data_IF_005559283900
#
_entry.id   IF_005559283900
#
_cell.length_a   1.000
_cell.length_b   1.000
_cell.length_c   1.000
_cell.angle_alpha   90.00
_cell.angle_beta   90.00
_cell.angle_gamma   90.00
#
_symmetry.space_group_name_H-M   'P 1'
#
loop_
_entity.id
_entity.type
_entity.pdbx_description
1 polymer ?
#
# COMPACT_ATOMS: atom_id res chain seq x y z
N UNK A 1 2.93 0.50 12.52
CA UNK A 1 3.04 0.08 11.06
C UNK A 1 2.13 0.85 10.38
N UNK A 2 0.78 1.39 10.64
CA UNK A 2 -0.03 2.06 9.96
C UNK A 2 0.98 3.82 9.72
N UNK A 3 1.12 4.50 11.09
CA UNK A 3 2.01 5.47 11.19
C UNK A 3 2.93 5.52 10.47
N UNK A 4 3.73 4.66 10.08
CA UNK A 4 4.84 4.13 9.31
C UNK A 4 4.81 4.04 8.06
N UNK A 5 3.57 3.34 7.39
CA UNK A 5 3.19 2.96 5.99
C UNK A 5 2.54 5.12 5.52
N UNK A 6 2.05 5.30 6.34
CA UNK A 6 1.94 6.95 6.28
C UNK A 6 3.18 7.78 5.81
N UNK A 7 4.52 7.84 6.56
CA UNK A 7 5.43 8.27 6.88
C UNK A 7 5.71 7.63 5.38
N UNK A 8 6.09 6.84 4.70
CA UNK A 8 6.10 5.94 3.78
C UNK A 8 5.34 6.34 2.58
N UNK A 9 4.50 6.54 2.97
CA UNK A 9 3.91 7.81 1.57
C UNK A 9 3.81 8.93 1.45
N UNK A 10 4.05 9.21 2.70
CA UNK A 10 4.12 10.99 2.63
C UNK A 10 5.63 11.27 2.24
N UNK A 11 7.13 10.20 2.28
CA UNK A 11 7.93 10.56 1.64
C UNK A 11 8.11 10.24 0.24
N UNK A 12 7.36 9.84 -0.64
CA UNK A 12 7.04 9.72 -1.98
C UNK A 12 6.32 9.85 -2.19
N UNK A 13 5.24 11.30 -1.65
CA UNK A 13 3.75 12.09 -2.26
C UNK A 13 4.56 13.23 -2.76
N UNK A 14 5.94 13.64 -2.66
CA UNK A 14 6.67 14.75 -3.46
C UNK A 14 5.71 15.36 -4.87
N UNK A 15 6.14 14.44 -5.89
CA UNK A 15 5.84 14.87 -7.28
C UNK A 15 4.12 14.69 -7.27
N UNK A 16 3.89 13.41 -7.12
CA UNK A 16 1.94 12.53 -7.30
C UNK A 16 1.17 13.80 -6.46
N UNK A 17 1.54 14.35 -5.49
CA UNK A 17 0.58 15.21 -4.68
C UNK A 17 1.11 16.57 -4.37
N UNK A 18 2.37 16.98 -3.95
CA UNK A 18 2.45 18.14 -3.17
C UNK A 18 3.03 19.13 -4.41
N UNK A 19 3.52 18.33 -5.04
CA UNK A 19 3.72 19.57 -6.68
C UNK A 19 2.95 19.09 -7.84
N UNK A 20 1.52 18.95 -7.24
CA UNK A 20 0.64 18.39 -8.11
C UNK A 20 -0.36 19.63 -8.49
N UNK A 21 -0.52 20.21 -9.44
CA UNK A 21 -1.19 21.22 -9.84
C UNK A 21 -2.96 21.55 -9.27
N UNK A 22 -3.02 19.68 -9.42
CA UNK A 22 -4.39 19.47 -9.51
C UNK A 22 -5.57 18.81 -8.00
N UNK A 23 -4.26 18.96 -7.37
CA UNK A 23 -4.57 18.84 -5.55
C UNK A 23 -4.22 20.16 -5.00
N UNK A 24 -5.09 20.53 -4.47
CA UNK A 24 -4.97 21.77 -3.55
C UNK A 24 -3.97 21.54 -2.46
N UNK A 25 -3.20 22.72 -1.59
CA UNK A 25 -2.11 22.38 -0.94
C UNK A 25 -3.05 22.05 0.81
N UNK A 26 -4.26 22.16 0.97
CA UNK A 26 -5.13 22.12 2.09
C UNK A 26 -5.74 20.67 1.76
N UNK A 27 -5.64 20.08 1.01
CA UNK A 27 -5.81 18.43 0.81
C UNK A 27 -4.40 17.83 1.17
N UNK A 28 -3.18 18.08 1.11
CA UNK A 28 -2.27 16.98 0.63
C UNK A 28 -1.77 16.39 2.11
N UNK A 29 -1.90 16.61 3.14
CA UNK A 29 -2.31 15.57 4.58
C UNK A 29 -3.08 14.44 4.21
N UNK A 30 -4.37 14.96 3.51
CA UNK A 30 -5.70 13.99 3.59
C UNK A 30 -5.31 13.06 2.76
N UNK A 31 -5.04 13.56 1.83
CA UNK A 31 -4.68 13.05 0.18
C UNK A 31 -3.20 11.75 0.15
N UNK A 32 -2.70 12.08 1.43
CA UNK A 32 -1.68 11.43 1.64
C UNK A 32 -1.80 10.11 2.77
N UNK A 33 -2.96 10.45 3.18
CA UNK A 33 -3.33 9.80 4.41
C UNK A 33 -4.47 8.73 3.11
N UNK A 34 -5.34 8.97 2.45
CA UNK A 34 -6.14 8.71 1.65
C UNK A 34 -5.13 7.52 0.56
N UNK A 35 -4.16 7.53 0.15
CA UNK A 35 -3.45 6.81 -0.58
C UNK A 35 -2.96 5.58 0.85
N UNK A 36 -2.99 6.08 2.08
CA UNK A 36 -2.36 5.09 2.72
C UNK A 36 -3.74 4.30 2.98
N UNK A 37 -4.78 4.54 3.39
CA UNK A 37 -5.77 3.87 3.47
C UNK A 37 -6.03 3.02 2.37
N UNK A 38 -6.23 3.42 0.98
CA UNK A 38 -6.24 2.48 0.15
C UNK A 38 -5.55 1.48 0.04
N UNK A 39 -4.13 1.14 0.65
CA UNK A 39 -3.23 0.75 0.91
C UNK A 39 -3.54 -0.62 1.44
N UNK A 40 -4.39 -0.05 2.31
CA UNK A 40 -4.31 -0.99 3.88
C UNK A 40 -5.77 -1.62 3.76
N UNK A 41 -6.69 -0.59 2.91
CA UNK A 41 -7.72 -1.36 2.72
C UNK A 41 -7.76 -2.97 1.70
N UNK A 42 -7.17 -2.47 0.40
CA UNK A 42 -7.22 -3.58 -0.48
C UNK A 42 -6.02 -4.61 -0.17
N UNK A 43 -5.25 -4.49 0.88
CA UNK A 43 -4.04 -5.36 1.19
C UNK A 43 -5.12 -6.26 2.37
N UNK A 44 -6.14 -5.53 3.23
CA UNK A 44 -7.15 -6.33 3.97
C UNK A 44 -8.08 -7.20 3.17
N UNK A 45 -8.50 -7.12 2.36
CA UNK A 45 -9.71 -7.44 1.65
C UNK A 45 -9.12 -8.62 0.61
N UNK A 46 -7.49 -8.66 0.08
CA UNK A 46 -7.31 -9.74 -0.25
C UNK A 46 -6.59 -10.43 0.62
N UNK A 47 -6.48 -10.59 1.98
CA UNK A 47 -6.35 -10.91 3.01
C UNK A 47 -7.45 -12.13 3.36
N UNK A 48 -8.80 -11.24 3.61
CA UNK A 48 -10.14 -11.59 4.07
C UNK A 48 -10.62 -12.34 3.30
N UNK A 49 -10.40 -12.04 1.69
CA UNK A 49 -10.53 -12.96 0.48
C UNK A 49 -9.92 -14.18 0.22
N UNK A 50 -8.91 -14.69 1.57
CA UNK A 50 -8.63 -15.86 1.13
C UNK A 50 -7.01 -15.98 0.40
N UNK A 51 -6.47 -14.82 0.06
CA UNK A 51 -5.34 -15.20 -0.75
C UNK A 51 -4.36 -14.33 -0.17
N UNK A 52 -4.18 -15.37 0.48
CA UNK A 52 -3.07 -14.75 1.45
C UNK A 52 -1.13 -15.28 1.32
N UNK A 53 -1.71 -16.52 0.46
CA UNK A 53 -0.25 -16.91 -0.49
C UNK A 53 0.12 -15.96 -1.76
N UNK A 54 -0.76 -15.29 -2.35
CA UNK A 54 -0.57 -14.55 -3.01
C UNK A 54 0.28 -13.27 -2.30
N UNK A 55 -0.57 -12.78 -1.65
CA UNK A 55 0.20 -11.42 -0.55
C UNK A 55 1.66 -11.90 -0.52
N UNK A 56 1.61 -12.84 0.15
CA UNK A 56 3.02 -13.53 0.60
C UNK A 56 4.36 -13.75 -0.27
N UNK A 57 3.54 -14.05 -1.68
CA UNK A 57 4.64 -14.34 -2.58
C UNK A 57 4.88 -12.80 -3.07
N UNK A 58 4.13 -12.13 -3.54
CA UNK A 58 3.97 -10.70 -3.95
C UNK A 58 5.21 -9.77 -3.11
N UNK A 59 5.62 -9.69 -1.95
CA UNK A 59 5.96 -9.25 -0.85
C UNK A 59 7.31 -10.20 -0.74
N UNK A 60 7.59 -11.51 -1.23
CA UNK A 60 8.68 -12.02 -1.48
C UNK A 60 9.57 -12.11 -2.75
N UNK A 61 8.86 -12.44 -3.37
CA UNK A 61 9.40 -12.18 -4.83
C UNK A 61 9.37 -11.21 -6.11
N UNK A 62 9.31 -9.90 -5.00
CA UNK A 62 9.32 -8.33 -5.67
C UNK A 62 10.12 -8.31 -6.90
N UNK A 63 9.39 -8.36 -8.17
CA UNK A 63 9.57 -8.88 -9.64
C UNK A 63 8.67 -8.72 -10.62
N UNK A 64 7.72 -8.28 -10.69
CA UNK A 64 7.15 -8.19 -12.10
C UNK A 64 6.01 -9.14 -11.92
N UNK A 65 5.96 -10.09 -10.77
CA UNK A 65 4.25 -10.66 -10.50
C UNK A 65 3.54 -9.85 -9.39
N UNK A 66 1.85 -9.78 -10.36
CA UNK A 66 0.93 -9.15 -9.12
C UNK A 66 1.06 -7.49 -9.68
N UNK A 67 1.40 -7.23 -10.90
CA UNK A 67 0.22 -5.69 -11.44
C UNK A 67 -0.70 -5.89 -11.26
N UNK A 68 -1.69 -6.76 -10.81
CA UNK A 68 -3.03 -6.41 -10.12
C UNK A 68 -3.36 -5.87 -9.09
N UNK A 69 -2.48 -6.66 -8.01
CA UNK A 69 -2.92 -5.91 -6.44
C UNK A 69 -2.15 -4.22 -6.86
N UNK A 70 -0.60 -4.11 -6.78
CA UNK A 70 -0.92 -2.79 -7.24
C UNK A 70 -1.65 -1.40 -8.07
N UNK A 71 -2.18 -1.99 -9.56
CA UNK A 71 -3.73 -1.70 -10.05
C UNK A 71 -4.80 -1.48 -9.29
N UNK A 72 -4.75 -2.41 -8.28
CA UNK A 72 -6.24 -2.39 -7.49
C UNK A 72 -6.11 -1.05 -6.47
N UNK A 73 -5.21 -1.21 -6.14
CA UNK A 73 -4.41 0.00 -5.00
C UNK A 73 -4.32 1.27 -5.64
N UNK A 74 -4.12 1.24 -6.78
CA UNK A 74 -4.47 2.67 -7.73
C UNK A 74 -5.75 2.64 -8.01
N UNK A 75 -6.22 1.90 -8.52
CA UNK A 75 -7.67 2.38 -8.88
C UNK A 75 -8.77 2.86 -7.40
N UNK A 76 -8.28 1.82 -6.30
CA UNK A 76 -9.03 2.66 -5.05
C UNK A 76 -8.58 4.08 -5.04
N UNK A 77 -7.35 4.40 -4.74
CA UNK A 77 -6.51 5.47 -4.28
C UNK A 77 -7.29 6.43 -5.30
N UNK A 78 -7.47 6.34 -6.62
CA UNK A 78 -7.87 7.27 -7.77
C UNK A 78 -9.54 7.22 -7.53
N UNK A 79 -10.13 6.34 -7.25
CA UNK A 79 -11.61 6.78 -6.99
C UNK A 79 -11.84 7.64 -5.77
N UNK A 80 -11.27 7.30 -4.59
CA UNK A 80 -11.31 8.49 -3.46
C UNK A 80 -10.87 9.92 -3.65
N UNK A 81 -9.72 9.76 -4.81
CA UNK A 81 -9.56 11.18 -5.60
C UNK A 81 -10.43 11.98 -5.81
N UNK A 82 -11.30 11.20 -6.78
CA UNK A 82 -12.48 11.80 -7.63
C UNK A 82 -13.31 12.07 -6.61
N UNK A 83 -13.92 11.34 -5.79
CA UNK A 83 -14.97 11.05 -5.08
C UNK A 83 -15.27 12.57 -4.21
N UNK A 84 -13.83 12.51 -3.04
CA UNK A 84 -13.69 13.04 -2.09
C UNK A 84 -13.10 14.23 -2.32
N UNK A 85 -12.39 14.56 -3.33
CA UNK A 85 -12.00 15.99 -3.78
C UNK A 85 -12.14 16.88 -5.10
N UNK A 86 -13.04 15.96 -5.99
CA UNK A 86 -14.17 16.53 -6.96
C UNK A 86 -12.57 16.60 -7.89
N UNK A 87 -11.32 15.66 -8.03
CA UNK A 87 -10.18 15.52 -9.15
C UNK A 87 -11.15 14.66 -10.43
N UNK A 88 -10.66 15.00 -11.29
CA UNK A 88 -11.66 14.26 -12.54
C UNK A 88 -10.62 12.98 -12.29
N UNK A 89 -10.86 12.46 -13.16
CA UNK A 89 -11.03 10.89 -13.18
C UNK A 89 -9.39 10.47 -13.98
N UNK A 90 -9.38 11.43 -14.51
CA UNK A 90 -7.55 10.70 -15.68
C UNK A 90 -7.01 11.63 -15.06
N UNK A 91 -7.06 12.46 -13.72
CA UNK A 91 -5.77 13.42 -13.52
C UNK A 91 -5.74 12.79 -11.90
N UNK A 92 -6.41 12.20 -11.62
CA UNK A 92 -6.36 11.16 -10.30
C UNK A 92 -5.74 9.92 -10.41
N UNK A 93 -6.53 9.11 -11.68
CA UNK A 93 -5.47 8.14 -12.12
C UNK A 93 -3.89 8.19 -11.97
N UNK A 94 -3.76 9.70 -13.13
CA UNK A 94 -2.53 10.01 -13.22
C UNK A 94 -1.69 9.93 -11.61
N UNK A 95 -2.03 10.95 -10.68
CA UNK A 95 -1.77 11.12 -9.18
C UNK A 95 -1.75 9.53 -8.88
N UNK A 96 -2.36 8.61 -8.79
CA UNK A 96 -2.24 7.33 -8.43
C UNK A 96 -1.63 6.47 -8.71
N UNK A 97 -1.11 6.74 -10.41
CA UNK A 97 0.33 5.95 -11.33
C UNK A 97 1.14 6.53 -10.58
N UNK A 98 1.64 7.62 -10.26
CA UNK A 98 2.70 8.42 -9.77
C UNK A 98 3.53 7.75 -8.08
N UNK A 99 2.46 7.84 -7.62
CA UNK A 99 2.71 7.31 -5.97
C UNK A 99 2.58 5.70 -5.88
N UNK A 100 1.23 5.34 -5.86
CA UNK A 100 1.28 3.98 -5.80
C UNK A 100 1.96 2.47 -5.77
N UNK A 101 2.58 2.87 -7.10
CA UNK A 101 4.12 1.90 -7.40
C UNK A 101 5.19 2.07 -6.76
N UNK A 102 5.85 3.29 -6.37
CA UNK A 102 6.83 3.73 -5.47
C UNK A 102 6.61 3.64 -4.39
N UNK A 103 5.33 3.62 -3.56
CA UNK A 103 5.03 3.19 -1.99
C UNK A 103 5.09 2.04 -2.20
N UNK A 104 4.38 1.26 -2.89
CA UNK A 104 4.25 -0.55 -2.77
C UNK A 104 5.89 -1.22 -2.94
N UNK A 105 6.58 -0.67 -3.83
CA UNK A 105 8.31 -1.08 -3.84
C UNK A 105 8.72 -1.09 -2.84
N UNK A 106 8.88 0.38 -2.13
CA UNK A 106 9.47 0.59 -0.82
C UNK A 106 9.12 -0.20 0.30
N UNK A 107 7.65 0.00 0.43
CA UNK A 107 7.10 -1.10 1.46
C UNK A 107 7.45 -2.46 1.19
N UNK A 108 7.73 -2.86 -0.35
CA UNK A 108 8.22 -4.70 -0.22
C UNK A 108 10.04 -4.16 0.61
N UNK A 109 10.44 -3.29 0.07
CA UNK A 109 11.73 -3.43 0.84
C UNK A 109 11.52 -3.15 1.62
N UNK A 110 11.09 -2.17 2.72
CA UNK A 110 11.08 -2.32 3.94
C UNK A 110 10.42 -3.64 4.67
N UNK A 111 9.73 -4.67 3.97
CA UNK A 111 9.03 -5.91 4.61
C UNK A 111 10.34 -6.65 4.48
N UNK A 112 11.60 -6.53 3.63
CA UNK A 112 12.56 -7.17 3.53
C UNK A 112 14.04 -7.05 4.22
N UNK A 113 14.25 -5.73 4.54
CA UNK A 113 15.18 -5.45 5.12
C UNK A 113 15.19 -5.95 6.88
N UNK A 114 14.02 -6.21 6.95
CA UNK A 114 14.51 -7.03 8.69
C UNK A 114 15.10 -5.67 9.48
N UNK A 115 15.25 -4.51 9.58
CA UNK A 115 15.76 -3.59 10.24
C UNK A 115 14.90 -3.36 11.28
N UNK A 116 13.47 -3.20 10.26
CA UNK A 116 12.08 -2.72 10.93
C UNK A 116 11.04 -3.81 11.41
N UNK A 117 11.56 -4.52 12.54
CA UNK A 117 10.62 -5.69 13.22
C UNK A 117 9.05 -5.50 12.40
N UNK A 118 8.15 -3.88 12.53
CA UNK A 118 7.19 -3.18 12.30
C UNK A 118 6.52 -3.92 11.04
N UNK A 119 7.65 -4.06 9.98
CA UNK A 119 7.17 -4.26 8.61
C UNK A 119 7.45 -5.65 8.56
N UNK A 120 8.07 -6.60 9.42
CA UNK A 120 8.23 -7.80 9.28
C UNK A 120 6.80 -8.35 8.54
N UNK A 121 6.82 -9.35 7.44
CA UNK A 121 5.48 -9.45 6.51
C UNK A 121 5.35 -10.09 7.47
N UNK A 122 5.12 -11.55 8.21
CA UNK A 122 4.30 -12.13 9.13
C UNK A 122 3.68 -11.00 10.05
N UNK A 123 4.56 -10.14 10.94
CA UNK A 123 4.01 -8.65 12.05
C UNK A 123 2.73 -7.97 11.05
N UNK A 124 3.21 -7.81 9.77
CA UNK A 124 2.35 -6.96 8.85
C UNK A 124 1.21 -7.46 8.78
N UNK A 125 1.08 -8.95 8.16
CA UNK A 125 0.00 -9.47 8.15
C UNK A 125 -0.83 -10.17 9.14
N UNK A 126 -0.26 -10.34 10.29
CA UNK A 126 -0.73 -10.22 11.80
C UNK A 126 -1.93 -9.07 12.31
N UNK A 127 -1.48 -8.25 11.73
CA UNK A 127 -1.80 -6.57 12.15
C UNK A 127 -2.82 -6.28 10.97
N UNK A 128 -2.84 -6.38 9.74
CA UNK A 128 -3.57 -5.99 8.96
C UNK A 128 -4.77 -7.47 8.89
N UNK A 129 -4.61 -8.43 9.84
CA UNK A 129 -5.47 -8.84 10.00
C UNK A 129 -7.04 -8.56 11.70
N UNK A 130 -6.08 -7.96 11.73
CA UNK A 130 -6.64 -7.04 13.44
C UNK A 130 -6.33 -7.72 14.39
N UNK A 131 -5.13 -8.37 14.14
CA UNK A 131 -4.79 -9.31 15.38
C UNK A 131 -5.37 -10.25 15.78
N UNK A 132 -6.22 -11.19 14.85
CA UNK A 132 -7.08 -11.78 15.15
C UNK A 132 -6.53 -13.65 15.17
N UNK A 133 -5.22 -13.36 14.71
CA UNK A 133 -5.00 -14.54 14.20
C UNK A 133 -2.82 -14.26 13.92
N UNK A 134 -2.16 -15.51 14.40
CA UNK A 134 -0.43 -15.13 13.94
C UNK A 134 -0.16 -15.71 12.88
N UNK A 135 0.30 -15.16 11.71
CA UNK A 135 0.30 -14.81 10.46
C UNK A 135 1.61 -15.20 10.53
N UNK A 136 2.97 -15.12 10.86
CA UNK A 136 4.23 -15.01 11.43
C UNK A 136 4.62 -16.65 11.05
N UNK A 137 4.19 -17.54 11.74
CA UNK A 137 4.40 -19.34 11.49
C UNK A 137 3.60 -19.26 10.10
N UNK A 138 2.77 -19.11 9.82
CA UNK A 138 2.60 -19.15 7.77
C UNK A 138 3.49 -18.97 7.19
N UNK A 139 3.94 -17.17 7.63
CA UNK A 139 4.78 -16.82 6.83
C UNK A 139 6.13 -17.08 6.69
N UNK A 140 6.66 -18.35 7.83
CA UNK A 140 7.79 -18.80 8.07
C UNK A 140 8.27 -19.94 6.75
N UNK A 141 7.20 -20.83 7.05
CA UNK A 141 6.40 -22.16 6.42
C UNK A 141 6.32 -22.05 5.23
N UNK A 142 6.16 -20.36 4.00
CA UNK A 142 5.93 -20.52 3.42
C UNK A 142 6.83 -19.58 2.65
N UNK A 143 8.30 -19.35 3.58
CA UNK A 143 9.36 -18.48 2.70
C UNK A 143 10.57 -19.81 2.65
N UNK A 144 10.19 -21.08 3.15
CA UNK A 144 11.24 -21.94 3.98
C UNK A 144 10.85 -22.68 2.61
N UNK A 145 9.77 -23.01 1.99
CA UNK A 145 9.23 -23.94 0.84
C UNK A 145 9.41 -23.47 -0.60
#
# INVERSE_FOLDING_TARGET
MFEKLFLLVKDNAGTAVINNPVIPAKYHEAVINEASSSIIEVLKGQLESGKVKELIKYFQFSGSYNNSLVSSITNSFASKLNIFYSIDPASALAAAKALIPTVMNELVKETKSGEAKEFALGTMLTKLNGNRADLAPLVNNLMVA
#
